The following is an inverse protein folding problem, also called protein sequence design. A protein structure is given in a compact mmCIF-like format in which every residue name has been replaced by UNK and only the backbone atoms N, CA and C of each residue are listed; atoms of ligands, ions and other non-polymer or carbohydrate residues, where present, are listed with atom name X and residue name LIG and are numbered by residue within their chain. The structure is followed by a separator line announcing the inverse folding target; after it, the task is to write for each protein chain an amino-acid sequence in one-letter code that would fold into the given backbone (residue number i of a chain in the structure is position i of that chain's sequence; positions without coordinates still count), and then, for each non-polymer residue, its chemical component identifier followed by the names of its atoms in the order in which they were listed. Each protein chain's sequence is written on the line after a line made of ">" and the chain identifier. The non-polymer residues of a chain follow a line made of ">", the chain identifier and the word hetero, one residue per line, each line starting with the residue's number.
data_IF_398639249266
#
_entry.id   IF_398639249266
#
_cell.length_a   1.000
_cell.length_b   1.000
_cell.length_c   1.000
_cell.angle_alpha   90.00
_cell.angle_beta   90.00
_cell.angle_gamma   90.00
#
_symmetry.space_group_name_H-M   'P 1'
#
loop_
_entity.id
_entity.type
_entity.pdbx_description
1 polymer ?
#
# COMPACT_ATOMS: atom_id res chain seq x y z
N UNK A 1 -11.44 11.14 -2.29
CA UNK A 1 -11.16 11.22 -0.71
C UNK A 1 -10.64 10.39 -0.36
N UNK A 2 -9.28 10.46 1.16
CA UNK A 2 -8.77 9.57 1.45
C UNK A 2 -9.62 8.70 2.41
N UNK A 3 -9.67 6.83 2.08
CA UNK A 3 -10.44 6.26 2.92
C UNK A 3 -9.97 6.02 4.17
N UNK A 4 -8.42 5.71 4.19
CA UNK A 4 -7.44 5.51 5.22
C UNK A 4 -6.80 6.74 6.15
N UNK A 5 -7.07 6.68 7.31
CA UNK A 5 -6.54 7.87 8.24
C UNK A 5 -4.90 6.71 8.64
N UNK A 6 -3.96 7.47 8.89
CA UNK A 6 -2.19 7.14 8.93
C UNK A 6 -1.99 5.98 10.25
N UNK A 7 -2.88 6.02 11.05
CA UNK A 7 -2.88 5.39 12.09
C UNK A 7 -4.66 4.62 12.23
N UNK A 8 -4.55 3.13 12.27
CA UNK A 8 -5.94 2.62 12.76
C UNK A 8 -6.05 1.58 13.83
N UNK A 9 -7.42 1.11 13.88
CA UNK A 9 -7.44 0.29 15.30
C UNK A 9 -8.23 1.10 16.23
N UNK A 10 -8.95 0.30 17.18
CA UNK A 10 -9.32 1.11 18.49
C UNK A 10 -8.62 2.26 19.06
N UNK A 11 -7.34 2.03 19.22
CA UNK A 11 -6.31 2.70 19.85
C UNK A 11 -5.75 3.61 18.69
N UNK A 12 -6.25 3.67 17.75
CA UNK A 12 -5.10 4.46 16.73
C UNK A 12 -3.18 4.03 16.91
N UNK A 13 -3.10 2.77 17.09
CA UNK A 13 -1.68 2.81 16.75
C UNK A 13 -1.28 1.64 16.09
N UNK A 14 -1.92 0.55 14.74
CA UNK A 14 -1.31 0.88 13.95
C UNK A 14 -1.14 1.46 13.21
N UNK A 15 0.09 1.62 12.15
CA UNK A 15 0.09 2.33 11.21
C UNK A 15 -0.53 1.96 9.75
N UNK A 16 -0.76 2.39 8.87
CA UNK A 16 -1.54 2.42 7.26
C UNK A 16 -0.04 1.49 6.83
N UNK A 17 -0.46 0.91 6.28
CA UNK A 17 0.47 -0.38 5.44
C UNK A 17 0.31 0.34 3.91
N UNK A 18 -0.23 1.62 3.45
CA UNK A 18 0.06 2.02 2.62
C UNK A 18 -1.16 3.30 2.41
N UNK A 19 -1.91 3.65 0.90
CA UNK A 19 -2.70 4.82 0.72
C UNK A 19 -3.93 4.36 0.12
N UNK A 20 -5.15 4.61 0.42
CA UNK A 20 -6.56 4.35 -0.20
C UNK A 20 -7.49 4.97 -0.33
N UNK A 21 -7.52 5.81 -1.15
CA UNK A 21 -8.30 6.44 -1.73
C UNK A 21 -9.56 6.51 -2.92
N UNK A 22 -10.89 7.13 -2.28
CA UNK A 22 -12.18 6.88 -3.04
C UNK A 22 -12.01 7.59 -4.42
N UNK A 23 -11.95 7.25 -6.04
CA UNK A 23 -12.13 7.41 -7.03
C UNK A 23 -13.65 8.87 -6.81
N UNK A 24 -12.90 10.15 -6.83
CA UNK A 24 -14.02 11.29 -6.87
C UNK A 24 -14.87 10.94 -8.29
N UNK A 25 -16.03 11.03 -8.39
CA UNK A 25 -17.49 10.95 -9.25
C UNK A 25 -18.00 12.38 -9.44
N UNK A 26 -18.24 13.28 -10.68
CA UNK A 26 -18.70 14.54 -10.88
C UNK A 26 -20.01 14.67 -9.91
N UNK A 27 -21.05 13.93 -9.85
CA UNK A 27 -22.64 13.91 -9.06
C UNK A 27 -22.12 12.97 -7.92
N UNK A 28 -22.01 12.18 -7.29
CA UNK A 28 -21.73 11.28 -6.32
C UNK A 28 -21.01 10.72 -5.52
N UNK A 29 -20.91 9.52 -4.78
CA UNK A 29 -19.74 8.77 -4.56
C UNK A 29 -19.43 7.37 -4.80
N UNK A 30 -18.06 7.42 -5.01
CA UNK A 30 -17.66 6.13 -6.14
C UNK A 30 -17.82 5.19 -5.03
N UNK A 31 -18.19 3.49 -5.44
CA UNK A 31 -17.99 2.58 -4.68
C UNK A 31 -16.53 1.77 -4.95
N UNK A 32 -16.09 2.47 -6.13
CA UNK A 32 -14.48 2.33 -6.49
C UNK A 32 -12.95 3.23 -5.66
N UNK A 33 -12.27 2.53 -5.10
CA UNK A 33 -10.72 2.80 -4.53
C UNK A 33 -9.58 2.36 -5.25
N UNK A 34 -8.63 3.48 -5.31
CA UNK A 34 -7.34 3.40 -5.88
C UNK A 34 -6.22 2.73 -4.71
N UNK A 35 -5.70 1.71 -4.55
CA UNK A 35 -4.49 1.48 -3.54
C UNK A 35 -3.08 1.28 -4.30
N UNK A 36 -2.10 2.42 -3.21
CA UNK A 36 -0.71 2.37 -3.42
C UNK A 36 0.09 1.97 -1.92
N UNK A 37 1.14 1.11 -2.55
CA UNK A 37 1.92 0.30 -1.22
C UNK A 37 3.28 0.63 -1.79
N UNK A 38 4.52 0.69 -0.83
CA UNK A 38 5.69 0.61 -1.14
C UNK A 38 6.67 -0.14 -0.13
N UNK A 39 7.62 -0.81 -1.13
CA UNK A 39 8.34 -1.60 0.04
C UNK A 39 10.01 -0.95 0.24
N UNK A 40 10.08 -0.60 0.70
CA UNK A 40 11.65 -0.84 0.90
C UNK A 40 12.46 -0.81 2.67
N UNK A 41 13.23 -1.59 2.70
CA UNK A 41 14.46 -2.16 3.76
C UNK A 41 15.92 -1.21 3.56
N UNK A 42 15.72 -0.41 4.58
CA UNK A 42 17.63 0.03 4.26
C UNK A 42 18.38 -0.87 4.59
N UNK A 43 17.97 -1.95 5.81
CA UNK A 43 19.21 -3.25 6.18
C UNK A 43 19.42 -3.86 5.43
N UNK A 44 18.62 -4.21 4.00
CA UNK A 44 19.18 -5.02 3.30
C UNK A 44 19.65 -4.12 2.30
N UNK A 45 19.51 -3.12 2.30
CA UNK A 45 20.57 -2.23 0.91
C UNK A 45 21.55 -2.09 1.62
N UNK A 46 22.04 -1.91 2.73
CA UNK A 46 22.91 -1.71 3.38
C UNK A 46 23.78 -3.05 3.42
N UNK A 47 23.41 -3.95 2.92
CA UNK A 47 24.27 -5.43 2.59
C UNK A 47 24.25 -5.30 1.48
N UNK A 48 22.94 -5.34 0.72
CA UNK A 48 23.29 -5.73 -0.88
C UNK A 48 22.15 -5.10 -1.47
N UNK A 49 22.26 -3.88 -2.42
CA UNK A 49 21.48 -3.25 -3.16
C UNK A 49 20.35 -4.03 -3.98
N UNK A 50 20.98 -5.11 -5.07
CA UNK A 50 20.21 -5.83 -5.67
C UNK A 50 19.17 -6.91 -4.66
N UNK A 51 19.31 -7.25 -3.44
CA UNK A 51 18.21 -7.57 -2.82
C UNK A 51 17.43 -6.99 -1.95
N UNK A 52 17.87 -5.87 -1.96
CA UNK A 52 17.02 -4.52 -1.49
C UNK A 52 15.74 -4.33 -2.69
N UNK A 53 16.39 -4.35 -4.23
CA UNK A 53 15.58 -4.11 -4.93
C UNK A 53 14.51 -5.23 -5.11
N UNK A 54 14.96 -6.55 -4.99
CA UNK A 54 14.33 -7.69 -5.29
C UNK A 54 13.10 -7.71 -4.25
N UNK A 55 13.73 -7.34 -2.90
CA UNK A 55 12.41 -7.43 -1.77
C UNK A 55 11.47 -6.20 -1.77
N UNK A 56 12.11 -5.11 -2.29
CA UNK A 56 11.27 -4.05 -2.29
C UNK A 56 9.73 -4.60 -3.50
N UNK A 57 10.19 -5.05 -4.22
CA UNK A 57 8.70 -5.43 -5.42
C UNK A 57 8.52 -6.70 -4.29
N UNK A 58 8.48 -7.29 -3.67
CA UNK A 58 8.00 -8.28 -3.35
C UNK A 58 6.73 -8.23 -2.01
N UNK A 59 8.05 -6.78 -0.88
CA UNK A 59 7.00 -6.33 0.12
C UNK A 59 5.63 -5.14 -0.98
N UNK A 60 5.94 -4.74 -1.65
CA UNK A 60 5.52 -3.76 -2.20
C UNK A 60 4.02 -4.51 -2.60
N UNK A 61 4.03 -5.90 -3.08
CA UNK A 61 2.80 -6.67 -3.89
C UNK A 61 2.26 -7.19 -2.76
N UNK A 62 2.81 -7.07 -1.48
CA UNK A 62 2.30 -8.47 -0.37
C UNK A 62 1.44 -7.30 0.45
N UNK A 63 2.26 -6.04 0.88
CA UNK A 63 1.06 -5.50 1.20
C UNK A 63 -0.04 -4.69 0.27
N UNK A 64 0.22 -4.39 -0.85
CA UNK A 64 -0.75 -4.46 -1.50
C UNK A 64 -1.93 -5.25 -1.33
N UNK A 65 -1.23 -6.65 -1.43
CA UNK A 65 -2.66 -7.82 -0.88
C UNK A 65 -3.14 -7.77 0.72
N UNK A 66 -2.42 -7.21 1.37
CA UNK A 66 -2.96 -7.29 2.98
C UNK A 66 -4.19 -6.48 3.32
N UNK A 67 -4.20 -5.35 2.11
CA UNK A 67 -5.27 -4.08 2.11
C UNK A 67 -6.09 -4.87 1.54
N UNK A 68 -6.07 -5.88 0.45
CA UNK A 68 -7.73 -6.35 -0.35
C UNK A 68 -7.39 -6.29 -1.81
N UNK A 69 -6.15 -5.91 -2.11
CA UNK A 69 -5.81 -5.72 -3.70
C UNK A 69 -5.55 -6.64 -4.27
N UNK A 70 -5.82 -6.78 -5.59
CA UNK A 70 -6.04 -7.94 -6.18
C UNK A 70 -4.60 -7.88 -6.89
N UNK A 71 -3.21 -9.15 -6.27
CA UNK A 71 -2.22 -8.72 -6.72
C UNK A 71 -2.02 -9.04 -7.79
N UNK A 72 -2.45 -9.76 -8.81
CA UNK A 72 -2.77 -10.80 -10.55
C UNK A 72 -2.95 -9.21 -11.25
N UNK A 73 -4.01 -8.05 -11.05
CA UNK A 73 -3.80 -6.87 -11.63
C UNK A 73 -2.92 -5.92 -11.06
N UNK A 74 -2.34 -6.09 -10.43
CA UNK A 74 -1.42 -4.96 -9.80
C UNK A 74 -0.31 -4.34 -10.77
N UNK A 75 0.00 -3.77 -10.95
CA UNK A 75 1.18 -2.36 -12.09
C UNK A 75 2.62 -2.09 -10.43
N UNK A 76 3.46 -2.50 -10.96
CA UNK A 76 4.41 -2.72 -9.92
C UNK A 76 5.98 -1.73 -10.80
#
# INVERSE_FOLDING_TARGET
>A
GTVLMPFGGKYAKTPAEGMAAKIVVPDGESKDATLMTFGLNPELGMWSPYHMAYYSVIESVTKLAAMGGNFRTAHL
#
